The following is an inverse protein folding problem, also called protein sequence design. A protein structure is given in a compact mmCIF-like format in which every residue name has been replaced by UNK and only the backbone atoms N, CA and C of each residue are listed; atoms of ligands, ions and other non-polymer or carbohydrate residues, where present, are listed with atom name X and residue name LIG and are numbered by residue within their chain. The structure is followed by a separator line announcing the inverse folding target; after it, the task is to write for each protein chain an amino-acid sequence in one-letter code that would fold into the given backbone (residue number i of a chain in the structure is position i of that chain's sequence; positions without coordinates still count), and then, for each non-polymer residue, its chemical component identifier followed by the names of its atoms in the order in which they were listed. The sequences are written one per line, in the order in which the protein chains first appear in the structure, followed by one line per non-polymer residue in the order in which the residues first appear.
data_IF_408395026259
#
_entry.id   IF_408395026259
#
_cell.length_a   1.000
_cell.length_b   1.000
_cell.length_c   1.000
_cell.angle_alpha   90.00
_cell.angle_beta   90.00
_cell.angle_gamma   90.00
#
_symmetry.space_group_name_H-M   'P 1'
#
loop_
_entity.id
_entity.type
_entity.pdbx_description
1 polymer ?
#
# COMPACT_ATOMS: atom_id res chain seq x y z
N UNK A 1 -13.23 10.83 -79.04
CA UNK A 1 -13.42 10.01 -77.88
C UNK A 1 -12.77 9.75 -76.80
N UNK A 2 -12.63 10.68 -75.71
CA UNK A 2 -11.39 10.56 -74.80
C UNK A 2 -12.25 10.42 -73.35
N UNK A 3 -12.01 9.60 -72.62
CA UNK A 3 -12.68 9.68 -71.29
C UNK A 3 -11.13 9.89 -70.35
N UNK A 4 -11.76 11.15 -69.56
CA UNK A 4 -10.90 11.64 -68.52
C UNK A 4 -11.56 10.38 -67.07
N UNK A 5 -10.71 9.67 -67.10
CA UNK A 5 -10.24 8.94 -65.44
C UNK A 5 -10.21 9.36 -64.67
N UNK A 6 -10.97 10.19 -63.67
CA UNK A 6 -10.58 11.06 -62.68
C UNK A 6 -9.93 9.84 -62.00
N UNK A 7 -8.48 10.68 -61.05
CA UNK A 7 -8.25 9.61 -59.99
C UNK A 7 -8.40 10.47 -58.66
N UNK A 8 -9.08 9.17 -57.75
CA UNK A 8 -9.61 9.89 -55.95
C UNK A 8 -8.66 10.40 -55.91
N UNK A 9 -8.95 11.78 -54.63
CA UNK A 9 -8.20 12.25 -53.92
C UNK A 9 -7.52 11.73 -52.84
N UNK A 10 -5.82 11.33 -52.94
CA UNK A 10 -5.44 10.16 -51.78
C UNK A 10 -5.13 11.60 -50.69
N UNK A 11 -5.10 13.05 -50.93
CA UNK A 11 -4.51 14.15 -49.77
C UNK A 11 -5.45 14.44 -49.00
N UNK A 12 -6.59 13.94 -48.98
CA UNK A 12 -7.88 14.47 -48.18
C UNK A 12 -7.62 13.20 -46.64
N UNK A 13 -7.07 11.94 -47.20
CA UNK A 13 -7.19 11.05 -46.10
C UNK A 13 -6.17 11.13 -45.21
N UNK A 14 -5.10 11.19 -45.94
CA UNK A 14 -3.24 11.44 -45.18
C UNK A 14 -3.66 12.73 -44.67
N UNK A 15 -4.39 13.78 -44.41
CA UNK A 15 -4.80 14.70 -43.95
C UNK A 15 -5.33 14.85 -42.54
N UNK A 16 -6.21 13.62 -42.26
CA UNK A 16 -7.40 13.25 -41.73
C UNK A 16 -6.42 12.69 -40.37
N UNK A 17 -5.78 11.14 -41.11
CA UNK A 17 -4.95 10.38 -40.08
C UNK A 17 -4.47 11.06 -39.37
N UNK A 18 -3.79 11.88 -39.05
CA UNK A 18 -3.30 12.43 -37.89
C UNK A 18 -3.76 12.69 -36.61
N UNK A 19 -5.07 13.57 -37.25
CA UNK A 19 -6.56 13.93 -36.01
C UNK A 19 -7.06 12.91 -35.42
N UNK A 20 -7.53 11.75 -36.44
CA UNK A 20 -7.97 10.35 -36.11
C UNK A 20 -7.17 10.08 -34.84
N UNK A 21 -5.94 9.90 -35.01
CA UNK A 21 -4.53 9.21 -34.07
C UNK A 21 -4.82 9.55 -32.83
N UNK A 22 -4.92 11.39 -32.76
CA UNK A 22 -5.20 12.17 -31.64
C UNK A 22 -6.13 12.01 -30.98
N UNK A 23 -7.53 11.69 -31.79
CA UNK A 23 -8.26 11.96 -30.81
C UNK A 23 -8.80 10.21 -30.52
N UNK A 24 -8.37 9.46 -31.21
CA UNK A 24 -8.40 7.84 -30.73
C UNK A 24 -6.91 7.97 -29.46
N UNK A 25 -6.05 8.58 -29.03
CA UNK A 25 -5.12 8.57 -27.58
C UNK A 25 -5.71 9.46 -26.63
N UNK A 26 -6.39 10.45 -27.21
CA UNK A 26 -7.47 11.25 -26.25
C UNK A 26 -8.71 10.54 -25.56
N UNK A 27 -9.21 9.81 -25.94
CA UNK A 27 -10.62 8.74 -25.40
C UNK A 27 -9.97 7.77 -24.57
N UNK A 28 -8.73 7.37 -25.36
CA UNK A 28 -7.88 5.94 -24.28
C UNK A 28 -7.91 6.75 -23.21
N UNK A 29 -6.96 7.75 -23.55
CA UNK A 29 -6.45 8.54 -21.86
C UNK A 29 -7.74 8.68 -20.83
N UNK A 30 -8.43 9.09 -21.46
CA UNK A 30 -9.81 10.26 -20.90
C UNK A 30 -10.85 8.73 -20.48
N UNK A 31 -10.76 7.54 -21.00
CA UNK A 31 -11.42 6.21 -20.40
C UNK A 31 -10.15 5.84 -19.09
N UNK A 32 -8.94 5.68 -19.37
CA UNK A 32 -8.05 5.57 -18.38
C UNK A 32 -7.88 6.60 -17.08
N UNK A 33 -8.34 7.38 -17.06
CA UNK A 33 -8.38 8.31 -16.34
C UNK A 33 -9.99 8.18 -15.43
N UNK A 34 -10.95 8.08 -16.08
CA UNK A 34 -12.12 7.45 -16.04
C UNK A 34 -12.12 5.99 -14.61
N UNK A 35 -11.36 5.45 -15.43
CA UNK A 35 -10.99 3.67 -14.84
C UNK A 35 -10.22 3.83 -13.69
N UNK A 36 -9.15 4.82 -13.29
CA UNK A 36 -8.88 5.73 -12.19
C UNK A 36 -9.94 5.64 -11.12
N UNK A 37 -10.95 6.83 -11.54
CA UNK A 37 -11.48 7.51 -10.57
C UNK A 37 -12.61 6.41 -10.17
N UNK A 38 -13.24 5.31 -10.84
CA UNK A 38 -14.04 4.59 -10.78
C UNK A 38 -13.20 3.47 -9.66
N UNK A 39 -12.17 3.59 -9.16
CA UNK A 39 -11.41 2.42 -8.58
C UNK A 39 -10.52 1.58 -8.61
N UNK A 40 -10.55 1.64 -10.03
CA UNK A 40 -9.04 0.97 -10.24
C UNK A 40 -7.58 2.20 -9.94
N UNK A 41 -7.31 1.41 -8.67
CA UNK A 41 -5.79 2.12 -8.50
C UNK A 41 -5.16 1.17 -9.35
N UNK A 42 -4.05 2.38 -9.93
CA UNK A 42 -2.91 1.42 -11.02
C UNK A 42 -1.71 0.90 -9.99
N UNK A 43 -1.71 1.53 -8.69
CA UNK A 43 -1.08 1.29 -7.87
C UNK A 43 -1.43 0.00 -6.66
N UNK A 44 -2.50 -0.61 -6.92
CA UNK A 44 -2.78 -2.01 -6.23
C UNK A 44 -1.86 -3.54 -7.27
N UNK A 45 -0.98 -3.35 -6.90
CA UNK A 45 -0.24 -4.68 -7.28
C UNK A 45 -0.86 -5.58 -6.67
N UNK A 46 -1.67 -6.46 -6.96
CA UNK A 46 -2.53 -7.87 -6.46
C UNK A 46 -1.00 -8.53 -6.11
N UNK A 47 -0.81 -8.24 -4.43
CA UNK A 47 0.11 -9.17 -4.09
C UNK A 47 0.24 -10.40 -3.92
N UNK A 48 1.58 -11.02 -4.71
CA UNK A 48 1.38 -12.56 -4.93
C UNK A 48 1.07 -13.15 -2.92
N UNK A 49 1.07 -12.60 -2.03
CA UNK A 49 1.45 -13.19 -0.59
C UNK A 49 -0.24 -12.53 0.07
N UNK A 50 -1.14 -12.36 -1.14
CA UNK A 50 -2.75 -12.23 -0.57
C UNK A 50 -3.16 -13.67 -0.05
N UNK A 51 -4.17 -14.09 0.94
CA UNK A 51 -4.55 -15.42 1.16
C UNK A 51 -3.25 -16.85 1.24
N UNK A 52 -1.96 -16.27 1.57
CA UNK A 52 -0.89 -16.39 2.38
C UNK A 52 -0.83 -16.37 3.86
N UNK A 53 -0.04 -17.64 4.45
CA UNK A 53 0.42 -17.04 5.77
C UNK A 53 1.45 -15.82 6.19
N UNK A 54 1.62 -15.29 6.75
CA UNK A 54 2.38 -14.34 7.16
C UNK A 54 4.11 -15.08 7.02
N UNK A 55 4.82 -14.42 6.41
CA UNK A 55 6.74 -15.16 6.32
C UNK A 55 6.93 -15.41 7.83
N UNK A 56 7.62 -16.08 8.08
CA UNK A 56 8.31 -16.70 9.30
C UNK A 56 9.47 -15.30 9.30
N UNK A 57 9.26 -14.67 10.56
CA UNK A 57 10.43 -13.12 11.28
C UNK A 57 10.28 -13.27 12.57
N UNK A 58 11.76 -13.31 12.93
CA UNK A 58 11.54 -13.13 14.34
C UNK A 58 12.60 -11.19 14.50
N UNK A 59 12.23 -10.17 14.68
CA UNK A 59 12.77 -9.35 14.55
C UNK A 59 13.07 -8.50 16.18
N UNK A 60 14.44 -8.33 16.21
CA UNK A 60 14.67 -7.61 17.15
C UNK A 60 13.87 -6.47 17.68
N UNK A 61 13.94 -5.90 18.83
CA UNK A 61 13.10 -5.14 19.37
C UNK A 61 13.61 -3.56 18.92
N UNK A 62 13.46 -2.53 19.11
CA UNK A 62 13.97 -1.05 19.16
C UNK A 62 14.64 -1.13 20.81
N UNK A 63 15.75 -0.64 21.42
CA UNK A 63 16.15 -0.29 22.32
C UNK A 63 14.92 0.62 23.45
N UNK A 64 14.93 -0.25 24.63
CA UNK A 64 14.30 0.13 25.85
C UNK A 64 12.72 -0.29 25.29
N UNK A 65 12.25 -0.69 24.17
CA UNK A 65 10.92 -0.78 23.69
C UNK A 65 10.02 -2.13 24.21
N UNK A 66 10.04 -2.91 24.82
CA UNK A 66 9.45 -4.44 24.97
C UNK A 66 10.58 -5.13 24.63
N UNK A 67 9.67 -6.35 23.72
CA UNK A 67 9.93 -7.89 23.31
C UNK A 67 9.83 -7.07 21.01
N UNK A 68 10.02 -7.75 20.71
CA UNK A 68 10.30 -7.16 19.05
C UNK A 68 9.33 -7.84 18.29
N UNK A 69 9.25 -8.31 17.50
CA UNK A 69 8.28 -8.43 16.32
C UNK A 69 8.24 -10.54 15.58
N UNK A 70 7.90 -11.02 16.14
CA UNK A 70 7.95 -12.53 15.69
C UNK A 70 6.59 -12.73 14.55
N UNK A 71 6.37 -14.27 14.32
CA UNK A 71 5.58 -14.25 13.66
C UNK A 71 4.37 -14.96 13.93
N UNK A 72 4.89 -15.33 15.68
CA UNK A 72 3.61 -16.15 16.53
C UNK A 72 2.77 -14.49 17.11
N UNK A 73 3.63 -13.54 16.90
CA UNK A 73 2.38 -12.17 17.79
C UNK A 73 1.45 -11.73 16.36
N UNK A 74 1.42 -12.24 15.22
CA UNK A 74 0.45 -12.44 14.36
C UNK A 74 -0.22 -13.10 14.19
N UNK A 75 -0.73 -14.18 15.06
CA UNK A 75 -1.45 -15.11 15.33
C UNK A 75 -2.26 -15.02 16.36
N UNK A 76 -3.33 -15.21 16.41
CA UNK A 76 -4.61 -15.26 17.46
C UNK A 76 -5.73 -14.26 17.47
N UNK A 77 -5.56 -13.06 16.60
CA UNK A 77 -6.67 -11.85 16.48
C UNK A 77 -6.15 -11.77 15.27
N UNK A 78 -6.97 -10.80 14.86
CA UNK A 78 -7.10 -10.02 13.36
C UNK A 78 -5.87 -8.63 13.74
N UNK A 79 -4.74 -8.51 12.92
CA UNK A 79 -3.70 -7.37 13.45
C UNK A 79 -3.28 -7.09 12.26
N UNK A 80 -2.88 -5.33 12.22
CA UNK A 80 -2.10 -4.53 11.31
C UNK A 80 -0.86 -4.84 11.69
N UNK A 81 -0.02 -4.91 10.66
CA UNK A 81 1.66 -4.77 10.72
C UNK A 81 1.91 -3.72 9.53
N UNK A 82 2.12 -2.59 10.25
CA UNK A 82 2.92 -1.23 9.18
C UNK A 82 4.33 -1.20 8.55
N UNK A 83 4.80 -0.97 7.59
CA UNK A 83 5.92 -1.13 7.72
C UNK A 83 6.36 0.48 7.42
N UNK A 84 7.41 1.25 7.93
CA UNK A 84 7.39 2.22 8.21
C UNK A 84 8.88 2.54 8.74
N UNK A 85 9.47 4.01 8.82
CA UNK A 85 10.90 4.41 8.86
C UNK A 85 10.67 6.10 9.18
N UNK A 86 11.50 6.01 10.06
CA UNK A 86 12.30 7.52 10.34
C UNK A 86 12.25 8.72 9.52
N UNK A 87 12.58 8.22 8.29
CA UNK A 87 13.36 8.49 6.80
C UNK A 87 12.29 8.65 6.19
N UNK A 88 10.82 8.18 6.16
CA UNK A 88 9.66 8.11 5.36
C UNK A 88 8.69 9.62 5.47
N UNK A 89 9.14 10.15 4.86
CA UNK A 89 8.26 11.45 4.83
C UNK A 89 6.41 11.16 4.46
N UNK A 90 6.10 10.53 3.68
CA UNK A 90 5.17 9.54 3.63
C UNK A 90 4.25 8.96 5.04
N UNK A 91 4.71 8.21 5.84
CA UNK A 91 4.62 7.47 6.88
C UNK A 91 4.58 8.85 7.84
N UNK A 92 4.36 9.71 7.85
CA UNK A 92 3.97 11.03 8.45
C UNK A 92 2.86 11.58 7.88
N UNK A 93 2.52 11.17 6.76
CA UNK A 93 0.68 11.46 7.04
C UNK A 93 0.06 10.43 7.02
N UNK A 94 0.07 9.48 7.27
CA UNK A 94 -0.92 8.56 7.89
C UNK A 94 -0.82 8.51 9.16
N UNK A 95 0.55 8.72 10.11
CA UNK A 95 0.49 8.57 11.56
C UNK A 95 -0.32 9.11 12.34
N UNK A 96 -1.34 9.94 12.35
CA UNK A 96 -2.21 10.60 13.16
C UNK A 96 -3.35 9.91 12.88
N UNK A 97 -3.78 9.27 12.00
CA UNK A 97 -4.77 7.79 11.56
C UNK A 97 -4.14 7.09 12.64
N UNK A 98 -2.80 6.06 12.29
CA UNK A 98 -2.31 5.22 13.26
C UNK A 98 -2.35 5.82 14.96
N UNK A 99 -2.42 6.66 15.05
CA UNK A 99 -2.85 7.07 17.07
C UNK A 99 -3.71 7.44 17.02
N UNK A 100 -5.31 7.81 16.16
CA UNK A 100 -6.57 7.19 16.37
C UNK A 100 -6.79 5.89 16.23
N UNK A 101 -6.56 5.22 15.22
CA UNK A 101 -6.65 3.88 15.36
C UNK A 101 -6.20 2.86 16.50
N UNK A 102 -5.03 3.19 16.98
CA UNK A 102 -4.21 2.82 18.37
C UNK A 102 -4.94 3.33 19.72
N UNK A 103 -5.27 4.74 19.71
CA UNK A 103 -6.17 4.69 20.85
C UNK A 103 -7.61 4.15 21.21
N UNK A 104 -8.18 3.91 20.07
CA UNK A 104 -9.41 2.85 20.04
C UNK A 104 -9.16 1.63 20.80
N UNK A 105 -7.96 1.46 20.86
CA UNK A 105 -7.42 -0.11 21.21
C UNK A 105 -8.23 -1.25 20.72
N UNK A 106 -8.97 -1.40 19.61
CA UNK A 106 -9.47 -2.00 18.93
C UNK A 106 -8.78 -3.07 18.36
N UNK A 107 -7.94 -3.05 17.60
CA UNK A 107 -6.65 -4.31 16.75
C UNK A 107 -5.30 -3.62 17.36
N UNK A 108 -4.78 -4.82 17.41
CA UNK A 108 -3.52 -4.61 17.78
C UNK A 108 -2.20 -4.30 16.42
N UNK A 109 -1.90 -3.47 16.52
CA UNK A 109 -0.94 -2.64 15.72
C UNK A 109 0.51 -2.90 15.08
N UNK A 110 1.41 -3.28 14.92
CA UNK A 110 2.58 -4.23 15.03
C UNK A 110 3.48 -2.77 14.13
N UNK A 111 4.43 -2.44 14.26
CA UNK A 111 5.56 -1.86 13.89
C UNK A 111 7.01 -2.61 12.83
N UNK A 112 6.96 -2.42 11.65
CA UNK A 112 8.45 -3.09 11.47
C UNK A 112 9.03 -1.50 10.68
N UNK A 113 9.82 -1.25 11.53
CA UNK A 113 10.67 -0.48 11.15
C UNK A 113 12.33 -0.55 10.37
N UNK A 114 11.55 0.01 9.28
CA UNK A 114 12.50 -1.03 8.28
C UNK A 114 13.43 -0.15 7.41
N UNK A 115 14.82 -0.61 7.67
CA UNK A 115 15.98 0.23 6.97
C UNK A 115 16.46 1.23 7.99
N UNK A 116 15.90 1.48 9.07
CA UNK A 116 16.28 2.64 9.94
C UNK A 116 17.25 2.41 11.17
N UNK A 117 17.76 3.33 11.55
CA UNK A 117 18.98 3.45 12.70
C UNK A 117 17.72 3.53 14.28
N UNK A 118 18.17 2.61 14.92
CA UNK A 118 17.30 2.30 15.83
C UNK A 118 16.85 3.60 17.03
N UNK A 119 17.89 4.61 17.09
CA UNK A 119 17.89 5.64 17.56
C UNK A 119 17.64 6.75 16.72
N UNK A 120 16.93 6.95 15.42
CA UNK A 120 15.92 8.00 14.57
C UNK A 120 14.15 7.11 14.61
N UNK A 121 14.88 6.34 14.74
CA UNK A 121 13.23 5.38 15.41
C UNK A 121 12.60 6.00 16.30
N UNK A 122 13.11 5.86 17.42
CA UNK A 122 12.78 6.43 18.64
C UNK A 122 12.90 7.19 18.67
N UNK A 123 13.59 8.52 18.84
CA UNK A 123 13.51 9.53 18.21
C UNK A 123 12.46 10.42 17.12
N UNK A 124 12.12 9.86 16.66
CA UNK A 124 10.73 10.19 15.45
C UNK A 124 9.82 9.80 16.17
N UNK A 125 9.34 8.64 16.85
CA UNK A 125 8.38 7.89 17.94
C UNK A 125 7.86 9.10 18.98
N UNK A 126 8.84 9.60 19.57
CA UNK A 126 9.22 10.55 21.12
C UNK A 126 8.35 11.31 20.17
N UNK A 127 8.45 12.39 19.19
CA UNK A 127 8.35 13.62 18.41
C UNK A 127 6.67 13.58 18.06
N UNK A 128 6.51 12.46 17.38
CA UNK A 128 5.31 12.49 16.51
C UNK A 128 4.08 11.04 17.46
N UNK A 129 4.39 10.94 18.87
CA UNK A 129 3.89 9.53 19.34
C UNK A 129 3.85 8.02 19.10
N UNK A 130 3.51 6.97 19.59
CA UNK A 130 4.36 5.14 19.40
C UNK A 130 2.75 5.38 19.61
N UNK A 131 1.90 4.83 18.25
CA UNK A 131 0.88 4.00 17.93
C UNK A 131 0.87 2.57 17.65
N UNK A 132 2.72 2.09 18.40
CA UNK A 132 2.34 0.67 17.76
C UNK A 132 2.34 -0.53 19.27
N UNK A 133 1.62 -1.58 19.36
CA UNK A 133 2.05 -2.35 20.43
C UNK A 133 3.16 -2.74 20.38
N UNK A 134 3.69 -3.85 19.02
CA UNK A 134 5.16 -4.49 19.45
C UNK A 134 6.10 -3.64 17.82
N UNK A 135 7.11 -3.47 18.20
CA UNK A 135 7.80 -2.68 16.69
C UNK A 135 9.11 -3.79 16.72
N UNK A 136 9.60 -4.39 15.40
CA UNK A 136 10.06 -5.48 14.80
C UNK A 136 11.37 -4.19 14.11
N UNK A 137 12.81 -4.68 14.47
CA UNK A 137 13.75 -3.68 13.64
C UNK A 137 14.03 -5.00 12.43
N UNK A 138 13.98 -4.09 10.96
CA UNK A 138 14.50 -4.66 9.78
C UNK A 138 15.60 -3.89 9.03
N UNK A 139 16.91 -4.03 9.32
CA UNK A 139 17.64 -2.81 9.09
C UNK A 139 18.33 -3.57 7.86
N UNK A 140 18.24 -4.68 7.52
CA UNK A 140 18.47 -5.25 6.62
C UNK A 140 17.51 -5.80 5.43
N UNK A 141 16.16 -5.68 5.72
CA UNK A 141 14.99 -5.78 4.61
C UNK A 141 14.86 -7.11 4.78
N UNK A 142 14.92 -8.25 5.80
CA UNK A 142 15.04 -9.73 5.63
C UNK A 142 12.80 -9.29 5.91
N UNK A 143 12.34 -9.08 6.43
CA UNK A 143 10.92 -8.95 6.96
C UNK A 143 10.50 -8.37 5.49
N UNK A 144 10.79 -7.31 4.98
CA UNK A 144 10.17 -6.61 4.29
C UNK A 144 9.89 -7.23 3.03
N UNK A 145 11.46 -7.78 2.68
CA UNK A 145 11.31 -8.94 1.59
C UNK A 145 10.81 -10.02 1.58
N UNK A 146 10.49 -10.36 2.79
CA UNK A 146 9.60 -11.81 2.92
C UNK A 146 8.03 -11.29 2.44
N UNK A 147 7.75 -10.00 3.37
CA UNK A 147 6.40 -10.03 2.59
C UNK A 147 5.62 -8.78 1.64
N UNK A 148 7.18 -8.83 0.52
CA UNK A 148 7.24 -8.58 -0.33
C UNK A 148 6.61 -6.90 -0.28
N UNK A 149 7.14 -6.22 0.34
CA UNK A 149 7.39 -4.98 0.45
C UNK A 149 7.93 -4.31 -0.37
N UNK A 150 7.45 -3.11 -1.37
CA UNK A 150 7.75 -2.38 -2.37
C UNK A 150 8.57 -1.01 -2.02
N UNK A 151 7.94 -0.62 -0.70
CA UNK A 151 8.18 0.78 -0.89
C UNK A 151 7.47 0.82 0.96
N UNK A 152 7.21 2.39 1.62
CA UNK A 152 7.20 2.58 2.85
C UNK A 152 6.12 3.87 2.54
N UNK A 153 5.19 4.39 3.29
CA UNK A 153 4.72 3.26 4.45
C UNK A 153 3.87 1.77 3.12
N UNK A 154 3.84 0.74 3.87
CA UNK A 154 2.82 -0.28 3.53
C UNK A 154 2.19 -0.97 4.86
N UNK A 155 0.80 -1.28 4.70
CA UNK A 155 0.01 -2.02 5.78
C UNK A 155 -0.66 -3.13 5.36
N UNK A 156 -0.42 -4.12 6.36
CA UNK A 156 -1.23 -5.49 5.78
C UNK A 156 -1.92 -5.96 6.98
N UNK A 157 -3.03 -6.58 6.55
CA UNK A 157 -4.17 -6.89 7.46
C UNK A 157 -3.83 -8.24 7.65
N UNK A 158 -3.87 -9.01 8.68
CA UNK A 158 -3.68 -10.06 9.22
C UNK A 158 -4.79 -10.68 9.54
N UNK A 159 -5.36 -12.31 9.20
CA UNK A 159 -6.19 -12.81 10.46
C UNK A 159 -5.42 -13.78 11.03
N UNK A 160 -6.60 -13.65 12.14
CA UNK A 160 -6.05 -14.45 13.62
C UNK A 160 -5.77 -16.21 13.48
N UNK A 161 -5.81 -16.58 11.60
CA UNK A 161 -4.83 -17.53 11.76
C UNK A 161 -3.44 -17.26 11.18
N UNK A 162 -3.11 -15.98 11.11
CA UNK A 162 -1.98 -15.62 10.42
C UNK A 162 -1.36 -15.64 9.36
N UNK A 163 -2.76 -15.31 8.57
CA UNK A 163 -3.28 -15.41 6.79
C UNK A 163 -3.32 -14.23 6.48
N UNK A 164 -2.34 -13.45 5.35
CA UNK A 164 -2.39 -11.82 5.06
C UNK A 164 -3.74 -11.74 4.17
N UNK A 165 -4.42 -10.99 4.26
CA UNK A 165 -6.09 -10.81 4.28
C UNK A 165 -5.82 -9.69 2.96
N UNK A 166 -5.52 -8.61 3.13
CA UNK A 166 -5.12 -7.04 2.44
C UNK A 166 -3.88 -6.67 2.38
N UNK A 167 -3.50 -5.91 1.83
CA UNK A 167 -1.91 -4.96 1.80
C UNK A 167 -2.73 -3.69 1.07
N UNK A 168 -2.57 -2.97 2.11
CA UNK A 168 -2.30 -1.60 1.07
C UNK A 168 -1.21 -0.92 0.88
N UNK A 169 -0.73 -0.11 0.00
CA UNK A 169 0.49 0.46 -0.85
C UNK A 169 0.09 1.98 -0.28
N UNK A 170 1.17 2.62 0.36
CA UNK A 170 0.86 4.00 0.43
C UNK A 170 0.56 4.42 1.64
N UNK A 171 0.48 5.92 1.90
CA UNK A 171 -0.52 6.25 2.98
C UNK A 171 -1.18 5.76 3.46
N UNK A 172 -1.99 5.56 4.28
CA UNK A 172 -3.22 5.12 4.77
C UNK A 172 -4.22 6.78 4.93
N UNK A 173 -5.35 7.04 3.98
CA UNK A 173 -6.26 8.09 4.76
C UNK A 173 -7.38 7.63 5.04
N UNK A 174 -8.04 8.85 5.48
CA UNK A 174 -9.39 8.20 6.34
C UNK A 174 -10.44 7.19 5.86
N UNK A 175 -10.53 7.39 4.42
CA UNK A 175 -11.44 6.67 3.35
C UNK A 175 -10.92 5.39 3.41
N UNK A 176 -9.46 5.23 2.92
CA UNK A 176 -9.13 3.78 2.94
C UNK A 176 -9.48 3.28 4.02
N UNK A 177 -9.52 3.82 5.08
CA UNK A 177 -9.13 3.06 6.52
C UNK A 177 -11.44 2.97 6.51
N UNK A 178 -12.07 3.77 6.81
CA UNK A 178 -13.59 3.36 6.69
C UNK A 178 -14.28 2.74 5.90
N UNK A 179 -13.90 3.01 4.47
CA UNK A 179 -14.45 2.55 3.18
C UNK A 179 -13.69 0.70 2.80
N UNK A 180 -12.89 0.85 3.35
CA UNK A 180 -11.95 -0.49 3.18
C UNK A 180 -11.49 -1.59 4.16
N UNK A 181 -10.22 -0.55 5.41
CA UNK A 181 -9.82 -1.28 5.95
C UNK A 181 -10.65 -1.79 7.60
N UNK A 182 -11.46 -1.00 8.15
CA UNK A 182 -12.13 -1.20 9.07
C UNK A 182 -13.21 -2.24 8.55
N UNK A 183 -13.78 -2.10 7.44
CA UNK A 183 -15.12 -3.10 7.43
C UNK A 183 -14.51 -4.44 7.33
N UNK A 184 -13.21 -4.75 6.42
CA UNK A 184 -12.51 -6.18 5.96
C UNK A 184 -12.13 -6.44 7.94
N UNK A 185 -11.79 -5.62 8.45
CA UNK A 185 -10.80 -6.19 9.63
C UNK A 185 -12.68 -6.56 10.76
N UNK A 186 -13.73 -5.90 10.50
CA UNK A 186 -14.83 -6.75 11.35
C UNK A 186 -15.47 -7.89 10.79
N UNK A 187 -15.46 -8.03 9.22
CA UNK A 187 -15.76 -9.51 8.35
C UNK A 187 -14.79 -10.43 9.20
N UNK A 188 -13.31 -10.18 9.22
CA UNK A 188 -12.43 -11.01 9.92
C UNK A 188 -12.42 -11.74 11.22
N UNK A 189 -13.06 -10.91 12.13
CA UNK A 189 -13.35 -10.99 13.17
C UNK A 189 -14.83 -12.18 13.40
N UNK A 190 -15.55 -12.04 12.67
CA UNK A 190 -16.56 -12.79 12.34
C UNK A 190 -16.43 -14.37 12.24
#
# INVERSE_FOLDING_TARGET
MSEGTSKPSSGRLTAIAPIIIVLLLVAVFAKRLIDVQDGLDPNQVKSVLLDTPVPDIDLPPLPERGPGLATENLKGEVTLVNIWGSWCVACLSEHPLLMEVAAENTIPLHGIAWRDEPQASLRWLARNGDPFDLIGQDPFSEAAIAFGVTGAPETFVVDSAGVIRYKHVGPITMTDWTETIAPLVEQLRQ
#
